data_IF_676969498819
#
_entry.id   IF_676969498819
#
_cell.length_a   1.000
_cell.length_b   1.000
_cell.length_c   1.000
_cell.angle_alpha   90.00
_cell.angle_beta   90.00
_cell.angle_gamma   90.00
#
_symmetry.space_group_name_H-M   'P 1'
#
loop_
_entity.id
_entity.type
_entity.pdbx_description
1 polymer ?
#
# COMPACT_ATOMS: atom_id res chain seq x y z
N UNK A 1 -21.73 -55.89 -4.62
CA UNK A 1 -22.96 -56.40 -4.21
C UNK A 1 -23.88 -55.74 -3.97
N UNK A 2 -25.28 -55.89 -4.52
CA UNK A 2 -26.56 -54.67 -4.66
C UNK A 2 -26.95 -54.60 -3.14
N UNK A 3 -28.21 -53.97 -3.12
CA UNK A 3 -29.47 -54.27 -2.13
C UNK A 3 -29.81 -52.32 -1.90
N UNK A 4 -30.39 -52.16 -1.97
CA UNK A 4 -32.23 -52.08 -2.82
C UNK A 4 -33.04 -50.69 -1.85
N UNK A 5 -33.85 -50.43 -3.00
CA UNK A 5 -35.03 -49.28 -2.50
C UNK A 5 -35.43 -49.94 -1.40
N UNK A 6 -36.72 -48.87 -0.59
CA UNK A 6 -37.55 -49.07 -0.37
C UNK A 6 -38.75 -47.91 -0.26
N UNK A 7 -39.47 -47.14 -1.40
CA UNK A 7 -40.03 -46.34 -1.45
C UNK A 7 -41.45 -46.75 -0.51
N UNK A 8 -42.35 -46.06 0.01
CA UNK A 8 -44.08 -46.15 0.71
C UNK A 8 -44.51 -45.04 0.61
N UNK A 9 -45.34 -44.62 0.51
CA UNK A 9 -45.95 -43.30 0.67
C UNK A 9 -46.90 -43.81 1.24
N UNK A 10 -47.58 -41.97 2.25
CA UNK A 10 -48.54 -42.07 2.63
C UNK A 10 -49.66 -40.70 2.68
N UNK A 11 -50.76 -41.15 2.12
CA UNK A 11 -51.51 -40.00 1.86
C UNK A 11 -52.90 -39.89 3.07
N UNK A 12 -52.79 -38.94 3.53
CA UNK A 12 -54.08 -38.46 4.31
C UNK A 12 -54.61 -37.25 4.19
N UNK A 13 -55.10 -36.86 3.59
CA UNK A 13 -56.16 -35.47 3.09
C UNK A 13 -56.73 -34.98 4.64
N UNK A 14 -56.59 -33.75 5.14
CA UNK A 14 -57.65 -33.25 6.26
C UNK A 14 -57.52 -31.70 6.09
N UNK A 15 -59.08 -31.51 5.66
CA UNK A 15 -59.00 -30.14 5.69
C UNK A 15 -59.63 -29.59 6.72
N UNK A 16 -58.94 -28.41 6.86
CA UNK A 16 -59.53 -27.90 8.12
C UNK A 16 -59.70 -26.46 7.52
N UNK A 17 -60.85 -25.79 7.68
CA UNK A 17 -61.46 -24.69 7.18
C UNK A 17 -60.93 -23.34 8.55
N UNK A 18 -60.17 -22.64 7.78
CA UNK A 18 -59.51 -21.64 8.86
C UNK A 18 -60.32 -20.09 8.35
N UNK A 19 -60.96 -19.50 8.78
CA UNK A 19 -61.72 -18.45 8.46
C UNK A 19 -60.80 -17.09 8.46
N UNK A 20 -60.84 -16.84 7.52
CA UNK A 20 -59.54 -15.48 7.06
C UNK A 20 -60.16 -14.24 7.31
N UNK A 21 -59.64 -13.76 8.78
CA UNK A 21 -59.85 -12.33 9.04
C UNK A 21 -58.43 -11.59 8.22
N UNK A 22 -59.05 -10.83 7.44
CA UNK A 22 -57.68 -9.94 7.24
C UNK A 22 -57.42 -9.07 7.84
N UNK A 23 -55.95 -8.98 7.88
CA UNK A 23 -55.54 -7.94 9.08
C UNK A 23 -55.01 -6.65 7.75
N UNK A 24 -55.74 -5.93 8.50
CA UNK A 24 -55.95 -4.26 8.25
C UNK A 24 -53.99 -3.68 7.86
N UNK A 25 -53.16 -3.85 7.15
CA UNK A 25 -52.38 -3.45 6.19
C UNK A 25 -52.00 -1.57 6.96
N UNK A 26 -51.70 -1.11 7.84
CA UNK A 26 -51.09 0.25 7.61
C UNK A 26 -50.15 0.42 7.17
N UNK A 27 -49.84 0.58 6.22
CA UNK A 27 -48.86 1.42 4.95
C UNK A 27 -47.77 1.98 5.45
N UNK A 28 -47.12 1.69 6.40
CA UNK A 28 -45.62 2.60 6.54
C UNK A 28 -45.07 3.14 5.38
N UNK A 29 -45.25 4.56 4.95
CA UNK A 29 -44.33 4.81 4.87
C UNK A 29 -42.70 4.80 4.67
N UNK A 30 -41.85 4.35 4.09
CA UNK A 30 -40.42 3.91 4.44
C UNK A 30 -40.06 5.62 4.68
N UNK A 31 -39.85 6.41 5.69
CA UNK A 31 -39.26 7.97 5.59
C UNK A 31 -37.58 7.22 4.74
N UNK A 32 -37.75 7.91 3.87
CA UNK A 32 -36.30 7.60 3.24
C UNK A 32 -35.11 8.73 4.25
N UNK A 33 -34.73 7.69 5.20
CA UNK A 33 -33.09 8.36 5.42
C UNK A 33 -32.09 9.17 4.70
N UNK A 34 -32.11 10.23 4.55
CA UNK A 34 -31.69 11.46 4.10
C UNK A 34 -30.21 11.34 4.91
N UNK A 35 -29.11 10.14 4.17
CA UNK A 35 -28.24 10.04 4.19
C UNK A 35 -27.09 11.17 3.90
N UNK A 36 -27.02 11.69 4.84
CA UNK A 36 -26.12 13.41 4.96
C UNK A 36 -24.76 12.87 4.50
N UNK A 37 -24.00 13.00 3.04
CA UNK A 37 -22.84 12.92 2.45
C UNK A 37 -21.73 13.52 3.97
N UNK A 38 -21.14 11.66 4.59
CA UNK A 38 -19.89 12.67 5.54
C UNK A 38 -19.15 12.82 4.55
N UNK A 39 -18.41 14.53 4.87
CA UNK A 39 -17.39 15.12 4.33
C UNK A 39 -16.26 14.20 4.97
N UNK A 40 -15.78 13.14 4.16
CA UNK A 40 -14.60 12.48 4.61
C UNK A 40 -13.73 13.61 5.07
N UNK A 41 -12.99 13.43 6.41
CA UNK A 41 -11.62 14.23 6.54
C UNK A 41 -10.77 13.65 6.01
N UNK A 42 -9.21 14.76 6.00
CA UNK A 42 -8.33 14.12 6.13
C UNK A 42 -7.40 13.87 7.37
N UNK A 43 -7.17 12.77 7.57
CA UNK A 43 -6.98 12.27 8.97
C UNK A 43 -5.54 13.09 9.84
N UNK A 44 -4.70 13.47 8.97
CA UNK A 44 -3.44 13.85 9.14
C UNK A 44 -3.42 15.09 8.37
N UNK A 45 -4.75 15.84 8.74
CA UNK A 45 -4.87 17.81 8.35
C UNK A 45 -3.69 18.26 9.82
N UNK A 46 -3.01 19.27 9.59
CA UNK A 46 -2.32 19.74 10.17
C UNK A 46 -0.85 19.34 10.62
N UNK A 47 -0.53 17.83 10.24
CA UNK A 47 0.03 16.85 10.60
C UNK A 47 1.64 17.79 10.39
N UNK A 48 2.52 17.85 11.34
CA UNK A 48 3.69 18.64 10.84
C UNK A 48 4.79 17.21 11.13
N UNK A 49 5.50 16.73 10.15
CA UNK A 49 6.89 15.54 10.52
C UNK A 49 7.97 16.87 11.20
N UNK A 50 8.46 16.38 12.50
CA UNK A 50 9.69 16.54 12.70
C UNK A 50 11.06 16.57 11.58
N UNK A 51 10.90 15.34 10.89
CA UNK A 51 12.10 14.65 9.91
C UNK A 51 11.75 14.70 8.67
N UNK A 52 10.44 14.66 7.80
CA UNK A 52 10.20 14.52 6.51
C UNK A 52 9.40 16.27 6.24
N UNK A 53 9.61 17.34 7.00
CA UNK A 53 9.72 18.99 6.75
C UNK A 53 11.06 19.05 5.89
N UNK A 54 11.79 18.56 6.01
CA UNK A 54 13.27 18.28 5.29
C UNK A 54 13.17 17.85 4.26
N UNK A 55 13.32 18.38 2.81
CA UNK A 55 13.17 17.91 1.70
C UNK A 55 14.74 17.05 1.06
N UNK A 56 15.69 17.01 2.44
CA UNK A 56 17.18 16.31 2.08
C UNK A 56 16.50 14.91 2.52
N UNK A 57 15.66 14.71 2.89
CA UNK A 57 15.27 13.20 3.28
C UNK A 57 14.21 12.67 2.36
N UNK A 58 13.73 12.88 0.89
CA UNK A 58 13.49 12.45 0.00
C UNK A 58 13.92 11.99 -1.28
N UNK A 59 13.92 10.98 -2.04
CA UNK A 59 14.35 10.23 -2.77
C UNK A 59 13.58 11.48 -4.09
N UNK A 60 12.64 11.19 -4.04
CA UNK A 60 11.48 11.84 -5.29
C UNK A 60 10.81 12.66 -4.29
N UNK A 61 10.78 13.77 -4.67
CA UNK A 61 9.60 14.86 -4.57
C UNK A 61 9.03 15.88 -5.69
N UNK A 62 7.65 15.77 -5.98
CA UNK A 62 7.57 16.52 -7.10
C UNK A 62 7.96 18.18 -7.30
N UNK A 63 8.74 18.26 -8.59
CA UNK A 63 9.18 19.69 -8.93
C UNK A 63 10.62 20.19 -7.90
N UNK A 64 11.22 19.14 -7.67
CA UNK A 64 12.52 18.73 -7.13
C UNK A 64 13.13 18.08 -8.28
N UNK A 65 14.38 18.44 -8.65
CA UNK A 65 15.67 17.90 -9.41
C UNK A 65 16.11 16.71 -8.52
N UNK A 66 15.94 15.64 -8.46
CA UNK A 66 15.99 14.26 -7.61
C UNK A 66 16.31 13.01 -8.19
N UNK A 67 16.31 11.79 -7.03
CA UNK A 67 16.34 10.45 -8.20
C UNK A 67 15.68 10.17 -9.72
N UNK A 68 14.29 10.96 -9.14
CA UNK A 68 13.05 10.36 -10.30
C UNK A 68 13.21 11.45 -11.38
N UNK A 69 14.22 12.50 -11.31
CA UNK A 69 14.56 13.79 -12.22
C UNK A 69 15.00 13.04 -13.58
N UNK A 70 15.79 11.83 -13.13
CA UNK A 70 17.15 11.25 -14.12
C UNK A 70 15.98 10.75 -15.32
N UNK A 71 17.16 10.89 -16.53
CA UNK A 71 16.38 10.45 -18.02
C UNK A 71 16.55 8.67 -18.02
N UNK A 72 15.29 8.23 -18.27
CA UNK A 72 15.00 6.70 -18.57
C UNK A 72 14.79 6.47 -20.17
N UNK A 73 15.32 7.60 -20.94
CA UNK A 73 15.30 6.57 -22.12
C UNK A 73 15.46 5.45 -22.48
N UNK A 74 15.46 5.01 -23.14
CA UNK A 74 15.33 3.07 -23.55
C UNK A 74 15.30 2.76 -25.10
N UNK A 75 15.89 1.81 -25.28
CA UNK A 75 15.65 1.58 -26.82
C UNK A 75 15.04 0.00 -26.27
N UNK A 76 13.79 0.29 -27.06
CA UNK A 76 13.15 -1.01 -26.84
C UNK A 76 13.41 -1.89 -28.50
N UNK A 77 13.27 -3.45 -27.94
CA UNK A 77 14.13 -4.21 -28.68
C UNK A 77 12.68 -5.32 -29.07
N UNK A 78 12.30 -5.21 -30.41
CA UNK A 78 10.92 -6.31 -31.11
C UNK A 78 11.36 -7.29 -31.06
N UNK A 79 10.79 -8.70 -31.10
CA UNK A 79 11.07 -10.04 -31.45
C UNK A 79 11.24 -9.84 -33.25
N UNK A 80 11.02 -8.96 -34.05
CA UNK A 80 11.42 -9.14 -35.27
C UNK A 80 12.74 -8.82 -35.52
N UNK A 81 13.81 -8.63 -34.23
CA UNK A 81 14.85 -7.68 -34.75
C UNK A 81 15.07 -5.90 -35.00
N UNK A 82 13.50 -5.33 -35.20
CA UNK A 82 13.51 -4.07 -35.13
C UNK A 82 14.07 -3.57 -33.45
N UNK A 83 14.43 -2.34 -33.59
CA UNK A 83 14.51 -1.29 -32.18
C UNK A 83 14.04 -0.09 -32.31
N UNK A 84 13.56 0.62 -31.74
CA UNK A 84 12.92 2.12 -31.37
C UNK A 84 13.29 2.64 -29.90
N UNK A 85 13.70 3.76 -30.44
CA UNK A 85 14.64 4.87 -28.95
C UNK A 85 12.71 5.49 -28.29
N UNK A 86 12.51 5.05 -27.03
CA UNK A 86 11.64 5.56 -26.58
C UNK A 86 12.22 6.29 -25.21
N UNK A 87 11.77 7.67 -25.66
CA UNK A 87 12.27 8.76 -24.73
C UNK A 87 11.56 8.87 -23.59
N UNK A 88 12.01 9.23 -22.49
CA UNK A 88 11.61 9.43 -21.42
C UNK A 88 11.03 11.03 -21.18
N UNK A 89 9.42 11.38 -20.88
CA UNK A 89 9.62 12.22 -20.38
C UNK A 89 8.17 11.89 -19.13
N UNK A 90 8.66 13.22 -18.37
CA UNK A 90 7.85 13.40 -16.87
C UNK A 90 6.32 13.86 -17.58
N UNK A 91 5.54 13.14 -16.65
CA UNK A 91 4.01 13.81 -16.79
C UNK A 91 3.86 15.40 -16.38
N UNK A 92 3.49 16.68 -16.78
CA UNK A 92 3.21 17.81 -16.29
C UNK A 92 1.73 17.70 -15.66
N UNK A 93 1.11 17.04 -16.09
CA UNK A 93 -0.56 17.02 -15.16
C UNK A 93 -0.47 15.37 -14.86
N UNK A 94 -0.25 14.99 -13.89
CA UNK A 94 -0.83 13.81 -12.90
C UNK A 94 -1.72 14.00 -12.32
N UNK A 95 -2.68 12.83 -12.50
CA UNK A 95 -4.02 12.27 -11.73
C UNK A 95 -3.62 12.12 -10.60
N UNK A 96 -2.84 11.32 -10.55
CA UNK A 96 -2.23 10.02 -9.39
C UNK A 96 -1.47 10.72 -8.87
N UNK A 97 -0.76 10.07 -7.25
CA UNK A 97 0.05 10.25 -7.06
C UNK A 97 0.93 8.47 -6.95
N UNK A 98 1.83 8.54 -6.47
CA UNK A 98 3.00 7.29 -6.50
C UNK A 98 3.88 7.59 -4.90
N UNK A 99 3.48 6.71 -4.11
CA UNK A 99 4.54 6.13 -3.10
C UNK A 99 4.87 5.29 -2.98
N UNK A 100 6.02 5.50 -2.87
CA UNK A 100 7.41 4.17 -2.67
C UNK A 100 8.63 4.37 -1.77
N UNK A 101 8.13 2.47 -1.31
CA UNK A 101 8.77 2.49 -0.37
C UNK A 101 10.07 1.73 -0.86
N UNK A 102 11.32 1.69 -1.00
CA UNK A 102 12.38 0.85 -1.72
C UNK A 102 12.96 -0.48 -1.06
N UNK A 103 13.49 -1.28 -1.26
CA UNK A 103 14.36 -2.63 -0.73
C UNK A 103 15.23 -1.78 0.45
N UNK A 104 15.75 -3.03 1.02
CA UNK A 104 16.35 -2.56 2.33
C UNK A 104 18.25 -2.62 0.88
N UNK A 105 18.87 -1.82 0.86
CA UNK A 105 19.69 -0.92 -0.11
C UNK A 105 20.91 -0.80 0.93
N UNK A 106 21.07 -0.42 1.57
CA UNK A 106 21.84 0.32 2.54
C UNK A 106 22.97 -0.98 3.55
N UNK A 107 24.64 -0.31 3.25
CA UNK A 107 25.34 -1.39 3.73
C UNK A 107 26.27 -0.74 4.91
N UNK A 108 25.33 0.12 5.41
CA UNK A 108 25.56 0.56 6.65
C UNK A 108 26.25 -0.23 7.52
N UNK A 109 27.11 -0.27 8.07
CA UNK A 109 27.44 -1.09 9.70
C UNK A 109 26.74 -1.24 10.72
N UNK A 110 25.55 -0.69 10.59
CA UNK A 110 24.85 -0.41 12.17
C UNK A 110 23.13 -1.05 11.77
N UNK A 111 22.53 -1.56 12.61
CA UNK A 111 21.57 -2.25 11.90
C UNK A 111 20.14 -1.90 11.48
N UNK A 112 20.54 -0.22 11.92
CA UNK A 112 19.13 0.55 10.71
C UNK A 112 20.36 1.94 10.05
N UNK A 113 19.88 1.66 8.71
CA UNK A 113 20.51 3.20 7.99
C UNK A 113 20.12 4.61 8.61
N UNK A 114 21.30 5.37 8.42
CA UNK A 114 20.83 6.55 8.69
C UNK A 114 20.24 7.46 7.43
N UNK A 115 19.75 8.50 7.27
CA UNK A 115 18.43 9.17 6.28
C UNK A 115 19.49 9.83 5.21
N UNK A 116 21.13 9.43 5.37
CA UNK A 116 21.30 10.36 4.29
C UNK A 116 21.79 9.36 2.79
N UNK A 117 21.21 10.27 1.65
CA UNK A 117 20.85 9.28 0.71
C UNK A 117 22.58 9.10 -0.18
N UNK A 118 22.46 7.78 -0.49
CA UNK A 118 24.09 7.39 -1.06
C UNK A 118 23.63 6.80 -2.14
N UNK A 119 23.91 7.36 -3.76
CA UNK A 119 24.41 7.48 -4.99
C UNK A 119 23.69 6.28 -5.53
N UNK A 120 24.80 5.18 -4.59
CA UNK A 120 25.10 3.52 -5.00
C UNK A 120 24.20 2.59 -4.73
N UNK A 121 23.21 3.22 -3.62
CA UNK A 121 22.51 2.18 -2.72
C UNK A 121 20.84 2.94 -2.85
N UNK A 122 20.35 3.91 -1.99
CA UNK A 122 18.55 4.31 -2.41
C UNK A 122 18.57 5.15 -3.54
N UNK A 123 19.49 6.31 -3.89
CA UNK A 123 19.46 7.08 -4.92
C UNK A 123 19.23 5.95 -6.32
N UNK A 124 20.05 4.74 -6.62
CA UNK A 124 20.35 4.10 -7.81
C UNK A 124 19.05 3.04 -7.84
N UNK A 125 18.48 3.01 -6.50
CA UNK A 125 17.70 1.82 -6.76
C UNK A 125 16.19 2.59 -7.04
N UNK A 126 16.57 4.31 -6.57
CA UNK A 126 15.04 4.86 -6.83
C UNK A 126 14.94 4.90 -8.28
N UNK A 127 15.87 5.66 -9.08
CA UNK A 127 16.10 5.71 -10.39
C UNK A 127 15.60 4.73 -10.95
N UNK A 128 16.15 2.94 -10.81
CA UNK A 128 15.74 1.82 -11.33
C UNK A 128 14.49 1.33 -11.23
N UNK A 129 14.26 1.50 -9.99
CA UNK A 129 12.94 0.94 -9.81
C UNK A 129 11.41 1.99 -10.42
N UNK A 130 11.53 3.00 -9.65
CA UNK A 130 10.47 3.76 -9.41
C UNK A 130 10.76 5.15 -10.32
N UNK A 131 11.35 5.81 -10.94
CA UNK A 131 11.86 7.13 -11.44
C UNK A 131 10.88 6.48 -12.51
N UNK A 132 10.71 5.95 -13.58
CA UNK A 132 9.65 5.81 -14.33
C UNK A 132 8.30 5.67 -14.37
N UNK A 133 8.40 5.77 -13.20
CA UNK A 133 6.54 5.92 -12.71
C UNK A 133 6.51 7.18 -12.76
N UNK A 134 6.89 8.43 -12.84
CA UNK A 134 6.73 9.53 -13.25
C UNK A 134 6.25 10.15 -14.46
N UNK A 135 6.07 9.35 -15.54
CA UNK A 135 6.13 9.38 -16.55
C UNK A 135 4.24 9.36 -16.87
N UNK A 136 3.71 9.17 -15.82
CA UNK A 136 1.94 8.59 -14.40
C UNK A 136 1.64 9.19 -13.83
N UNK A 137 2.35 9.12 -12.64
CA UNK A 137 2.40 10.03 -11.53
C UNK A 137 3.02 10.77 -10.84
N UNK A 138 3.17 11.87 -9.90
CA UNK A 138 3.46 12.25 -8.71
C UNK A 138 4.43 11.34 -8.10
N UNK A 139 6.17 11.28 -8.08
CA UNK A 139 6.21 10.29 -7.25
C UNK A 139 7.20 10.92 -5.97
N UNK A 140 6.41 10.26 -4.88
CA UNK A 140 7.01 10.62 -3.47
C UNK A 140 7.74 9.46 -3.15
N UNK A 141 9.13 9.70 -2.69
CA UNK A 141 9.69 8.50 -2.13
C UNK A 141 10.38 9.10 -0.79
N UNK A 142 10.27 8.59 0.24
CA UNK A 142 11.08 9.25 1.56
C UNK A 142 12.37 8.23 1.47
N UNK A 143 12.91 8.94 2.01
CA UNK A 143 14.30 7.82 3.08
C UNK A 143 13.52 7.63 4.54
N UNK A 144 13.98 6.04 4.62
CA UNK A 144 14.00 5.81 5.55
C UNK A 144 14.67 4.90 6.55
N UNK A 145 15.00 4.58 7.81
CA UNK A 145 15.99 4.32 8.33
C UNK A 145 15.64 2.80 8.43
N UNK A 146 15.85 2.53 7.10
CA UNK A 146 15.80 0.74 6.53
C UNK A 146 16.91 -0.48 7.70
N UNK A 147 16.33 -1.71 8.29
CA UNK A 147 16.90 -2.47 8.39
C UNK A 147 18.30 -3.09 7.01
N UNK A 148 19.34 -2.52 7.45
CA UNK A 148 20.21 -3.04 6.51
C UNK A 148 21.09 -3.93 6.03
N UNK A 149 21.71 -4.32 5.18
CA UNK A 149 21.82 -5.44 4.75
C UNK A 149 22.86 -6.18 5.31
N UNK A 150 24.03 -5.32 6.02
CA UNK A 150 24.56 -5.88 7.17
C UNK A 150 24.23 -6.30 8.15
N UNK A 151 23.01 -5.88 8.43
CA UNK A 151 22.38 -6.30 9.78
C UNK A 151 21.60 -7.65 9.06
N UNK A 152 21.01 -7.81 8.20
CA UNK A 152 19.66 -8.80 7.46
C UNK A 152 21.14 -10.08 7.52
N UNK A 153 22.42 -9.67 6.95
CA UNK A 153 23.24 -11.42 6.60
C UNK A 153 23.32 -11.55 7.98
N UNK A 154 23.60 -11.16 8.62
CA UNK A 154 24.11 -11.03 10.43
C UNK A 154 26.00 -10.86 9.47
N UNK A 155 26.44 -10.12 9.12
CA UNK A 155 27.77 -9.08 9.25
C UNK A 155 28.01 -8.49 10.39
N UNK A 156 26.91 -8.12 11.25
CA UNK A 156 27.18 -7.23 12.39
C UNK A 156 26.45 -8.35 13.24
N UNK A 157 26.59 -7.80 14.51
CA UNK A 157 25.86 -8.05 15.80
C UNK A 157 25.24 -7.11 16.35
N UNK A 158 23.53 -7.11 16.44
CA UNK A 158 22.67 -6.54 16.83
C UNK A 158 22.73 -6.91 18.41
N UNK A 159 22.68 -5.98 19.29
CA UNK A 159 22.38 -5.94 20.49
C UNK A 159 20.69 -6.56 20.72
N UNK A 160 20.81 -7.59 22.09
CA UNK A 160 19.50 -8.28 22.62
C UNK A 160 18.61 -6.64 22.76
N UNK A 161 19.05 -5.59 23.56
CA UNK A 161 18.06 -4.62 23.71
C UNK A 161 17.50 -4.06 22.64
N UNK A 162 17.91 -4.28 21.35
CA UNK A 162 17.69 -3.94 19.96
C UNK A 162 16.34 -4.47 19.66
N UNK A 163 16.21 -5.80 19.99
CA UNK A 163 15.13 -6.52 19.48
C UNK A 163 13.47 -6.12 19.82
N UNK A 164 13.13 -5.22 19.12
CA UNK A 164 12.17 -4.04 18.89
C UNK A 164 11.02 -5.69 18.45
N UNK A 165 10.39 -6.48 18.79
CA UNK A 165 9.62 -7.58 18.13
C UNK A 165 10.00 -9.02 18.01
N UNK A 166 11.14 -9.43 18.64
CA UNK A 166 11.63 -10.16 19.01
C UNK A 166 12.71 -10.86 17.38
N UNK A 167 13.72 -11.75 18.17
CA UNK A 167 14.58 -12.46 17.30
C UNK A 167 14.33 -12.39 15.78
N UNK A 168 15.27 -11.14 14.85
CA UNK A 168 15.12 -11.15 13.55
C UNK A 168 14.48 -9.75 13.49
N UNK A 169 13.54 -9.40 14.20
CA UNK A 169 12.56 -8.24 13.69
C UNK A 169 13.55 -6.85 14.21
N UNK A 170 14.88 -6.75 14.99
CA UNK A 170 15.40 -5.42 15.24
C UNK A 170 15.53 -4.57 14.18
N UNK A 171 15.23 -3.45 14.10
CA UNK A 171 15.03 -2.83 13.14
C UNK A 171 13.61 -2.13 12.07
N UNK A 172 12.53 -3.12 12.23
CA UNK A 172 11.85 -3.13 11.52
C UNK A 172 10.48 -2.32 12.30
N UNK A 173 10.31 -2.00 13.73
CA UNK A 173 9.97 -1.21 13.98
C UNK A 173 10.20 0.16 14.16
N UNK A 174 11.51 0.47 13.68
CA UNK A 174 11.91 1.84 13.21
C UNK A 174 11.82 2.31 12.14
N UNK A 175 11.93 1.27 10.92
CA UNK A 175 11.69 1.92 9.28
C UNK A 175 10.53 1.81 9.20
N UNK A 176 9.10 1.18 10.15
CA UNK A 176 7.72 1.19 9.77
C UNK A 176 7.48 2.78 10.77
N UNK A 177 8.19 3.49 11.66
CA UNK A 177 7.94 4.42 11.67
C UNK A 177 8.11 5.65 11.50
N UNK A 178 9.23 5.61 10.27
CA UNK A 178 9.61 6.55 9.52
C UNK A 178 8.63 6.62 8.20
N UNK A 179 8.19 5.70 7.72
CA UNK A 179 7.58 5.01 6.83
C UNK A 179 5.94 5.75 6.98
N UNK A 180 5.59 5.47 8.19
CA UNK A 180 4.57 5.77 8.57
C UNK A 180 4.26 7.22 8.84
N UNK A 181 5.31 7.77 9.49
CA UNK A 181 5.65 9.60 9.40
C UNK A 181 5.83 10.23 8.19
N UNK A 182 6.38 9.78 6.97
CA UNK A 182 6.41 10.15 5.92
C UNK A 182 5.33 10.17 5.28
N UNK A 183 4.56 9.03 5.57
CA UNK A 183 3.05 8.71 4.79
C UNK A 183 2.33 10.19 5.55
N UNK A 184 2.32 10.01 6.64
CA UNK A 184 1.28 11.59 7.24
C UNK A 184 1.79 12.68 6.62
N UNK A 185 3.24 13.19 6.53
CA UNK A 185 3.61 13.80 6.37
C UNK A 185 3.10 14.23 4.47
N UNK A 186 3.50 13.76 3.67
CA UNK A 186 2.66 13.33 2.00
C UNK A 186 1.12 13.75 2.18
N UNK A 187 0.58 12.71 3.11
CA UNK A 187 -0.82 13.25 2.97
C UNK A 187 -1.39 14.59 3.69
N UNK A 188 -0.63 14.94 4.49
CA UNK A 188 -0.88 16.35 5.08
C UNK A 188 -0.97 17.07 3.70
N UNK A 189 -0.01 17.76 3.48
CA UNK A 189 0.92 18.34 2.33
C UNK A 189 0.29 18.27 1.04
N UNK A 190 -0.29 17.40 0.57
CA UNK A 190 -0.62 16.83 -0.45
C UNK A 190 -2.60 17.18 -1.53
N UNK A 191 -2.51 17.00 -2.59
CA UNK A 191 -4.21 17.38 -2.57
C UNK A 191 -4.96 16.19 -2.04
N UNK A 192 -6.17 16.77 -1.28
CA UNK A 192 -7.16 15.38 -1.38
C UNK A 192 -7.83 14.84 -2.03
N UNK A 193 -7.94 15.45 -2.95
CA UNK A 193 -8.70 14.80 -4.48
C UNK A 193 -7.95 13.79 -5.21
N UNK A 194 -6.56 14.09 -5.12
CA UNK A 194 -5.63 13.02 -5.92
C UNK A 194 -5.81 11.54 -5.22
N UNK A 195 -6.16 10.30 -5.85
CA UNK A 195 -5.38 9.31 -5.51
C UNK A 195 -3.97 8.76 -5.64
N UNK A 196 -3.85 7.90 -4.98
CA UNK A 196 -2.76 7.20 -4.38
C UNK A 196 -2.54 5.66 -5.00
N UNK A 197 -1.27 5.67 -5.67
CA UNK A 197 -0.61 4.27 -5.91
C UNK A 197 0.21 4.16 -4.72
N UNK A 198 0.54 2.93 -4.06
CA UNK A 198 1.29 2.37 -3.20
C UNK A 198 2.83 1.57 -3.82
N UNK A 199 3.66 1.41 -3.98
CA UNK A 199 5.27 1.01 -4.51
C UNK A 199 6.12 0.50 -3.16
N UNK A 200 5.78 -0.93 -3.33
CA UNK A 200 7.02 -1.62 -2.40
C UNK A 200 7.87 -2.62 -3.39
N UNK A 201 8.77 -2.70 -2.53
CA UNK A 201 9.83 -3.79 -2.67
C UNK A 201 10.25 -4.54 -1.44
N UNK A 202 10.28 -5.85 -1.47
CA UNK A 202 11.04 -6.08 -0.28
C UNK A 202 10.82 -5.54 0.99
N UNK A 203 11.44 -4.86 1.62
CA UNK A 203 11.29 -4.87 3.10
C UNK A 203 9.98 -3.34 2.97
N UNK A 204 10.74 -2.72 1.75
CA UNK A 204 9.54 -1.64 1.82
C UNK A 204 7.92 -2.22 1.45
N UNK A 205 7.67 -3.01 0.74
CA UNK A 205 6.91 -4.36 0.63
C UNK A 205 6.16 -4.59 2.19
N UNK A 206 7.00 -4.37 3.30
CA UNK A 206 6.50 -5.19 4.30
C UNK A 206 6.43 -4.05 5.51
N UNK A 207 6.61 -2.72 5.00
CA UNK A 207 6.03 -1.60 5.43
C UNK A 207 4.59 -1.35 4.87
N UNK A 208 5.25 -1.13 3.72
CA UNK A 208 3.72 -0.61 2.90
C UNK A 208 2.51 -1.77 3.26
N UNK A 209 2.34 -3.17 3.55
CA UNK A 209 1.46 -3.66 4.27
C UNK A 209 1.40 -3.30 5.44
N UNK A 210 1.89 -2.96 6.46
CA UNK A 210 2.21 -2.63 7.68
C UNK A 210 1.06 -1.16 7.45
N UNK A 211 1.16 -0.50 6.69
CA UNK A 211 0.87 0.93 6.47
C UNK A 211 -0.78 0.60 6.04
N UNK A 212 -0.53 -0.10 5.41
CA UNK A 212 -2.40 -0.62 4.94
C UNK A 212 -2.81 -0.78 6.05
N UNK A 213 -2.07 -1.75 6.98
CA UNK A 213 -3.39 -2.61 8.30
C UNK A 213 -3.60 -0.98 8.69
N UNK A 214 -2.23 -0.64 9.22
CA UNK A 214 -2.64 0.62 10.79
C UNK A 214 -2.91 1.91 10.47
N UNK A 215 -2.57 1.99 8.89
CA UNK A 215 -3.33 3.42 8.53
C UNK A 215 -4.63 3.28 7.92
N UNK A 216 -4.11 3.35 6.86
CA UNK A 216 -5.34 2.86 5.06
C UNK A 216 -6.32 2.51 5.41
N UNK A 217 -6.06 1.25 6.14
CA UNK A 217 -7.43 0.37 6.21
C UNK A 217 -8.52 0.98 7.37
N UNK A 218 -8.07 1.85 8.39
CA UNK A 218 -8.85 2.22 9.39
C UNK A 218 -9.39 3.49 8.99
N UNK A 219 -8.82 3.82 8.15
CA UNK A 219 -9.48 5.40 7.53
C UNK A 219 -10.14 5.03 6.28
N UNK A 220 -11.60 5.47 6.10
CA UNK A 220 -12.44 5.61 4.81
C UNK A 220 -11.65 6.20 3.72
N UNK A 221 -11.41 7.50 4.29
CA UNK A 221 -11.13 8.77 2.85
C UNK A 221 -9.69 8.08 2.29
N UNK A 222 -8.76 7.15 3.01
CA UNK A 222 -7.52 6.97 2.45
C UNK A 222 -8.09 5.63 1.96
N UNK A 223 -9.14 4.94 2.20
CA UNK A 223 -9.26 3.80 1.05
C UNK A 223 -9.84 4.49 0.15
N UNK A 224 -10.63 5.08 -0.02
CA UNK A 224 -10.95 5.85 -1.28
C UNK A 224 -10.46 5.80 -2.03
N UNK A 225 -9.23 6.45 -1.47
CA UNK A 225 -8.10 7.79 -2.56
C UNK A 225 -6.86 6.01 -2.69
N UNK A 226 -6.86 5.77 -2.35
CA UNK A 226 -5.65 4.09 -2.54
C UNK A 226 -6.47 3.42 -3.81
N UNK A 227 -5.59 3.93 -5.02
CA UNK A 227 -6.09 3.37 -6.06
C UNK A 227 -5.71 2.14 -6.59
N UNK A 228 -4.39 1.51 -5.88
CA UNK A 228 -3.55 0.28 -6.32
C UNK A 228 -2.30 0.44 -5.26
N UNK A 229 -1.75 -1.06 -4.65
CA UNK A 229 -0.88 -1.42 -4.29
C UNK A 229 0.08 -2.06 -4.79
N UNK A 230 1.21 -1.75 -5.38
CA UNK A 230 1.97 -2.59 -6.18
C UNK A 230 3.48 -3.40 -5.01
N UNK A 231 2.85 -4.54 -4.20
CA UNK A 231 4.13 -5.18 -3.47
C UNK A 231 4.35 -6.30 -3.67
N UNK A 232 5.99 -5.53 -3.88
CA UNK A 232 7.03 -6.72 -4.75
C UNK A 232 7.86 -7.60 -4.11
N UNK A 233 8.05 -8.45 -3.64
CA UNK A 233 9.26 -9.45 -3.43
C UNK A 233 9.37 -9.30 -2.00
N UNK A 234 8.00 -9.13 -1.59
CA UNK A 234 7.65 -9.30 0.21
C UNK A 234 7.75 -10.77 0.73
N UNK A 235 8.43 -10.94 1.83
CA UNK A 235 8.71 -12.55 2.58
C UNK A 235 6.97 -12.99 2.39
N UNK A 236 6.36 -12.32 2.40
CA UNK A 236 4.75 -12.97 2.55
C UNK A 236 4.16 -13.52 1.63
N UNK A 237 4.90 -13.24 0.31
CA UNK A 237 4.09 -13.96 -0.73
C UNK A 237 4.18 -15.50 -1.23
N UNK A 238 4.61 -15.98 -0.12
CA UNK A 238 4.34 -17.68 0.13
C UNK A 238 3.10 -18.17 0.79
N UNK A 239 2.94 -17.34 2.02
CA UNK A 239 1.44 -17.48 2.67
C UNK A 239 0.35 -16.74 1.59
N UNK A 240 -0.38 -18.04 1.27
CA UNK A 240 -1.96 -17.53 0.73
C UNK A 240 -2.98 -17.24 2.11
N UNK A 241 -2.44 -15.87 2.42
CA UNK A 241 -3.30 -16.04 3.62
C UNK A 241 -5.03 -15.44 3.07
N UNK A 242 -5.91 -16.21 3.52
CA UNK A 242 -7.18 -15.94 3.66
C UNK A 242 -8.33 -14.31 3.68
N UNK A 243 -6.69 -13.66 4.03
CA UNK A 243 -7.07 -12.64 4.44
C UNK A 243 -7.32 -11.10 3.15
N UNK A 244 -6.66 -11.78 2.08
CA UNK A 244 -6.57 -10.57 0.88
C UNK A 244 -7.57 -10.55 0.56
N UNK A 245 -8.72 -11.86 0.44
CA UNK A 245 -10.05 -11.85 -0.23
C UNK A 245 -11.16 -11.01 0.52
N UNK A 246 -10.62 -9.97 1.44
CA UNK A 246 -11.36 -9.13 2.16
C UNK A 246 -11.09 -7.56 1.30
N UNK A 247 -10.26 -7.22 -0.13
CA UNK A 247 -10.39 -6.29 -0.07
C UNK A 247 -11.03 -5.79 -1.36
N UNK A 248 -11.73 -7.10 -1.38
CA UNK A 248 -12.84 -6.57 -2.98
C UNK A 248 -14.56 -6.18 -2.28
N UNK A 249 -14.81 -4.57 -2.23
CA UNK A 249 -16.06 -4.67 -1.56
C UNK A 249 -16.61 -3.29 -2.89
#
# INVERSE_FOLDING_TARGET
MACSNKTEPFNETSTLIVETTAPTTETTTPVAETTIPQTLENPYQGYISGLYDDPAVWLCWPDVADACERDQTATAIYPDGTSEVISFEKTSESEVDCFYVYPSTSEDMTPNSDLIPALTEEISTAWVQVSRYSQVCDVYAPMYRQKTQTALSGAIEVPEDDLIGGPGTTGFEIAYEDVADSFKHYIANTSQERGFILIGHSQGTAMLTQLLKREIDQNPLLRTRLVSAHLLGGAHIGQRSSEFETISG
#
